data_IF_309135596292
#
_entry.id   IF_309135596292
#
_cell.length_a   1.000
_cell.length_b   1.000
_cell.length_c   1.000
_cell.angle_alpha   90.00
_cell.angle_beta   90.00
_cell.angle_gamma   90.00
#
_symmetry.space_group_name_H-M   'P 1'
#
loop_
_entity.id
_entity.type
_entity.pdbx_description
1 polymer ?
#
# COMPACT_ATOMS: atom_id res chain seq x y z
N UNK A 1 0.02 -10.62 1.96
CA UNK A 1 -0.56 -10.58 3.90
C UNK A 1 -1.35 -11.35 4.51
N UNK A 2 -1.07 -11.86 5.62
CA UNK A 2 -1.58 -13.13 6.27
C UNK A 2 -1.59 -12.81 7.28
N UNK A 3 -2.44 -14.20 8.32
CA UNK A 3 -3.15 -13.88 9.94
C UNK A 3 -1.91 -15.12 10.53
N UNK A 4 -2.21 -14.82 11.65
CA UNK A 4 -1.26 -16.72 12.45
C UNK A 4 -1.41 -17.61 11.96
N UNK A 5 -2.69 -17.76 11.14
CA UNK A 5 -3.35 -19.07 10.63
C UNK A 5 -2.90 -19.10 9.13
N UNK A 6 -2.26 -18.52 8.50
CA UNK A 6 -1.39 -18.58 7.33
C UNK A 6 -2.90 -18.03 6.15
N UNK A 7 -3.88 -17.47 6.41
CA UNK A 7 -4.65 -16.97 4.87
C UNK A 7 -4.51 -15.72 4.65
N UNK A 8 -4.77 -15.78 3.67
CA UNK A 8 -4.48 -14.43 2.64
C UNK A 8 -5.51 -13.13 3.32
N UNK A 9 -4.90 -12.28 4.09
CA UNK A 9 -5.61 -10.80 4.28
C UNK A 9 -5.54 -9.47 3.75
N UNK A 10 -6.90 -8.93 3.80
CA UNK A 10 -6.54 -7.80 3.50
C UNK A 10 -5.97 -6.90 4.60
N UNK A 11 -5.11 -5.56 4.16
CA UNK A 11 -5.01 -4.90 5.69
C UNK A 11 -5.77 -3.61 5.36
N UNK A 12 -6.22 -3.29 4.18
CA UNK A 12 -7.13 -2.20 4.25
C UNK A 12 -8.57 -2.21 5.41
N UNK A 13 -8.95 -2.92 6.40
CA UNK A 13 -10.17 -3.54 6.33
C UNK A 13 -10.37 -2.94 7.64
N UNK A 14 -9.41 -2.35 8.57
CA UNK A 14 -9.38 -2.47 10.30
C UNK A 14 -8.76 -3.60 10.81
N UNK A 15 -8.43 -4.11 10.35
CA UNK A 15 -8.03 -5.37 11.46
C UNK A 15 -6.43 -5.24 11.93
N UNK A 16 -5.79 -4.05 11.37
CA UNK A 16 -4.21 -3.51 12.24
C UNK A 16 -5.20 -2.50 13.58
N UNK A 17 -5.51 -1.63 13.14
CA UNK A 17 -6.49 -0.80 13.93
C UNK A 17 -7.27 -1.84 15.19
N UNK A 18 -7.49 -2.92 14.65
CA UNK A 18 -7.98 -3.55 15.97
C UNK A 18 -7.26 -4.79 16.94
N UNK A 19 -6.05 -4.49 15.98
CA UNK A 19 -4.93 -5.20 17.05
C UNK A 19 -4.68 -6.73 16.56
N UNK A 20 -5.36 -7.17 15.44
CA UNK A 20 -5.31 -8.27 15.50
C UNK A 20 -3.73 -8.04 14.24
N UNK A 21 -2.94 -9.25 14.67
CA UNK A 21 -1.71 -9.21 14.06
C UNK A 21 -1.90 -9.87 12.74
N UNK A 22 -1.09 -8.77 11.55
CA UNK A 22 -0.73 -8.94 10.38
C UNK A 22 0.63 -9.33 10.23
N UNK A 23 1.05 -10.72 9.06
CA UNK A 23 2.24 -10.75 9.06
C UNK A 23 2.52 -10.80 7.20
N UNK A 24 3.90 -10.05 6.60
CA UNK A 24 4.13 -10.91 5.23
C UNK A 24 5.62 -11.30 4.97
N UNK A 25 5.19 -12.11 4.29
CA UNK A 25 6.85 -12.53 3.10
C UNK A 25 6.79 -11.73 1.98
N UNK A 26 7.89 -11.37 1.41
CA UNK A 26 8.23 -11.17 -0.21
C UNK A 26 10.18 -11.21 0.01
N UNK A 27 10.04 -10.77 -1.08
CA UNK A 27 11.83 -10.31 -1.14
C UNK A 27 11.95 -8.93 -0.91
N UNK A 28 13.03 -8.58 0.23
CA UNK A 28 13.45 -7.22 0.29
C UNK A 28 14.79 -6.41 -0.14
N UNK A 29 14.53 -5.69 -0.76
CA UNK A 29 15.71 -4.42 -1.93
C UNK A 29 15.73 -3.45 -1.18
N UNK A 30 16.66 -2.61 -1.23
CA UNK A 30 17.31 -1.47 -0.70
C UNK A 30 16.34 -0.59 -1.36
N UNK A 31 15.93 0.55 -0.73
CA UNK A 31 14.94 1.57 -0.96
C UNK A 31 15.34 2.36 -2.29
N UNK A 32 16.45 2.34 -2.83
CA UNK A 32 17.05 2.83 -3.97
C UNK A 32 16.59 2.22 -4.76
N UNK A 33 15.81 0.54 -5.16
CA UNK A 33 15.82 -0.32 -5.89
C UNK A 33 14.60 -0.30 -6.80
N UNK A 34 14.11 0.24 -7.78
CA UNK A 34 13.08 0.01 -8.48
C UNK A 34 12.61 -0.80 -8.83
N UNK A 35 13.65 -1.80 -9.23
CA UNK A 35 13.19 -2.86 -10.12
C UNK A 35 12.13 -4.01 -8.96
N UNK A 36 10.97 -4.10 -9.36
CA UNK A 36 10.20 -5.02 -8.93
C UNK A 36 10.53 -6.64 -8.73
N UNK A 37 11.42 -7.27 -9.57
CA UNK A 37 12.06 -8.35 -10.28
C UNK A 37 12.54 -8.87 -8.49
N UNK A 38 12.47 -10.26 -8.25
CA UNK A 38 12.82 -10.81 -7.15
C UNK A 38 14.70 -10.69 -7.00
N UNK A 39 14.64 -10.55 -8.38
CA UNK A 39 16.50 -10.45 -8.07
C UNK A 39 17.41 -9.91 -7.76
N UNK A 40 18.04 -9.52 -7.46
CA UNK A 40 18.46 -9.15 -5.73
C UNK A 40 18.31 -9.08 -4.73
N UNK A 41 17.05 -9.06 -4.47
CA UNK A 41 16.66 -9.46 -3.45
C UNK A 41 16.52 -10.08 -2.65
N UNK A 42 16.35 -10.27 -0.59
CA UNK A 42 16.67 -10.94 0.18
C UNK A 42 15.07 -11.46 0.76
N UNK A 43 15.25 -13.20 0.41
CA UNK A 43 13.40 -13.57 0.68
C UNK A 43 13.61 -13.68 2.17
N UNK A 44 12.66 -13.25 2.77
CA UNK A 44 12.10 -12.64 3.91
C UNK A 44 10.67 -13.65 4.30
N UNK A 45 10.31 -13.81 5.15
CA UNK A 45 9.09 -14.83 5.87
C UNK A 45 8.84 -14.48 7.13
N UNK A 46 7.24 -14.39 7.71
CA UNK A 46 6.95 -13.88 8.79
C UNK A 46 7.38 -12.68 9.27
N UNK A 47 7.57 -11.34 8.53
CA UNK A 47 7.86 -10.21 8.53
C UNK A 47 6.74 -9.64 9.80
N UNK A 48 7.01 -8.83 10.12
CA UNK A 48 5.80 -8.29 11.28
C UNK A 48 5.99 -8.67 12.29
N UNK A 49 4.77 -8.08 13.24
CA UNK A 49 3.71 -8.19 13.45
C UNK A 49 3.55 -6.77 12.23
N UNK A 50 2.54 -6.19 11.48
CA UNK A 50 2.37 -4.71 11.21
C UNK A 50 1.85 -4.03 11.81
N UNK A 51 2.68 -2.87 12.62
CA UNK A 51 1.29 -2.01 13.10
C UNK A 51 1.61 -0.82 12.89
N UNK A 52 1.96 -0.37 11.99
CA UNK A 52 0.65 0.61 11.30
C UNK A 52 1.33 0.52 9.29
N UNK A 53 0.02 1.17 8.60
CA UNK A 53 -0.13 1.26 7.35
C UNK A 53 -0.05 2.19 6.62
N UNK A 54 0.16 2.86 5.49
CA UNK A 54 0.32 4.42 5.32
C UNK A 54 0.20 4.65 3.86
N UNK A 55 0.46 5.55 3.00
CA UNK A 55 0.21 5.69 1.81
C UNK A 55 1.18 7.06 1.78
N UNK A 56 1.92 7.03 0.76
CA UNK A 56 2.67 8.52 0.27
C UNK A 56 2.36 8.74 -0.92
N UNK A 57 3.69 9.87 -1.21
CA UNK A 57 3.59 10.49 -3.17
C UNK A 57 2.04 11.08 -3.19
N UNK A 58 2.14 11.57 -2.44
CA UNK A 58 0.71 12.91 -3.01
C UNK A 58 1.52 13.84 -4.04
N UNK A 59 2.73 13.60 -4.44
CA UNK A 59 3.40 15.28 -5.04
C UNK A 59 3.20 15.11 -6.24
N UNK A 60 2.14 15.26 -6.97
CA UNK A 60 2.04 14.83 -8.26
C UNK A 60 2.66 13.47 -9.19
N UNK A 61 3.47 12.80 -8.90
CA UNK A 61 4.47 11.82 -9.22
C UNK A 61 3.20 10.53 -9.79
N UNK A 62 3.48 9.28 -10.69
CA UNK A 62 2.70 8.52 -11.31
C UNK A 62 1.99 7.41 -10.23
N UNK A 63 2.82 7.43 -9.05
CA UNK A 63 2.23 6.16 -8.41
C UNK A 63 2.52 6.34 -7.03
N UNK A 64 1.01 6.25 -6.75
CA UNK A 64 1.03 6.51 -4.71
C UNK A 64 1.81 5.22 -4.29
N UNK A 65 2.23 5.24 -3.10
CA UNK A 65 3.35 4.49 -2.56
C UNK A 65 2.65 4.03 -1.44
N UNK A 66 2.88 2.56 -0.85
CA UNK A 66 2.16 2.00 0.16
C UNK A 66 3.34 1.73 1.31
N UNK A 67 2.84 1.55 2.19
CA UNK A 67 4.28 1.79 3.63
C UNK A 67 3.58 0.46 4.46
N UNK A 68 4.44 -0.35 4.73
CA UNK A 68 4.14 -1.10 6.19
C UNK A 68 4.88 -0.76 7.50
N UNK A 69 5.03 -0.22 8.43
CA UNK A 69 5.73 0.07 9.81
C UNK A 69 5.64 -1.13 10.72
N UNK A 70 6.92 -1.79 10.97
CA UNK A 70 6.81 -2.99 11.57
C UNK A 70 7.73 -2.00 13.14
N UNK A 71 8.02 -3.23 14.26
CA UNK A 71 9.38 -2.81 15.35
C UNK A 71 10.60 -2.83 14.81
N UNK A 72 10.62 -3.49 13.25
CA UNK A 72 12.28 -3.52 13.39
C UNK A 72 12.44 -1.86 12.23
N UNK A 73 11.22 -2.25 10.89
CA UNK A 73 12.14 -1.05 9.91
C UNK A 73 10.14 -0.78 9.20
N UNK A 74 10.34 -0.15 8.25
CA UNK A 74 10.14 0.48 7.45
C UNK A 74 10.15 -0.22 5.92
N UNK A 75 9.08 -1.02 5.47
CA UNK A 75 8.96 -0.93 4.34
C UNK A 75 8.19 -0.64 3.24
N UNK A 76 8.46 -0.02 2.13
CA UNK A 76 7.88 0.36 0.47
C UNK A 76 7.18 -0.71 -0.23
N UNK A 77 6.01 -0.90 0.07
CA UNK A 77 5.81 -2.02 -1.28
C UNK A 77 5.75 -1.63 -2.80
N UNK A 78 6.31 -2.33 -3.64
CA UNK A 78 6.33 -2.94 -4.77
C UNK A 78 4.98 -3.53 -5.10
N UNK A 79 5.31 -4.84 -5.73
CA UNK A 79 4.45 -5.73 -6.63
C UNK A 79 4.17 -6.61 -5.56
N UNK A 80 2.80 -6.95 -5.23
CA UNK A 80 2.39 -8.18 -5.13
C UNK A 80 3.07 -9.94 -5.63
N UNK A 81 3.06 -10.70 -4.62
CA UNK A 81 2.91 -12.09 -5.18
C UNK A 81 1.15 -12.28 -5.85
N UNK A 82 1.61 -13.17 -7.11
CA UNK A 82 0.90 -14.07 -8.03
C UNK A 82 -0.36 -13.91 -6.89
N UNK A 83 -0.37 -14.55 -5.81
CA UNK A 83 -1.37 -15.27 -4.73
C UNK A 83 -2.14 -14.11 -4.20
N UNK A 84 -1.89 -13.21 -3.95
CA UNK A 84 -1.85 -11.72 -3.37
C UNK A 84 -2.51 -10.59 -4.07
N UNK A 85 -2.28 -10.68 -5.48
CA UNK A 85 -2.34 -9.78 -6.26
C UNK A 85 -4.45 -9.65 -6.16
N UNK A 86 -4.65 -10.41 -6.20
CA UNK A 86 -6.16 -10.17 -6.10
C UNK A 86 -6.95 -9.35 -5.30
N UNK A 87 -6.52 -9.41 -4.08
CA UNK A 87 -6.45 -8.77 -2.75
C UNK A 87 -5.91 -7.32 -2.82
N UNK A 88 -4.85 -7.43 -3.44
CA UNK A 88 -3.72 -5.95 -3.42
C UNK A 88 -4.30 -5.04 -4.20
N UNK A 89 -5.03 -5.60 -5.72
CA UNK A 89 -5.44 -4.85 -6.54
C UNK A 89 -7.19 -4.07 -6.39
N UNK A 90 -7.52 -4.27 -5.02
CA UNK A 90 -8.77 -3.93 -4.12
C UNK A 90 -8.62 -2.58 -3.84
N UNK A 91 -7.11 -2.91 -3.05
CA UNK A 91 -6.56 -1.65 -2.35
C UNK A 91 -5.95 -0.60 -3.50
N UNK A 92 -4.83 -1.17 -3.91
CA UNK A 92 -4.50 -0.18 -4.85
C UNK A 92 -5.73 0.69 -5.84
N UNK A 93 -7.02 -0.13 -6.38
CA UNK A 93 -7.80 1.06 -6.70
C UNK A 93 -8.24 2.05 -6.34
N UNK A 94 -8.68 1.77 -4.31
CA UNK A 94 -8.74 2.56 -3.34
C UNK A 94 -7.66 3.76 -2.94
N UNK A 95 -6.58 3.34 -3.35
CA UNK A 95 -5.44 4.35 -3.23
C UNK A 95 -5.38 5.09 -4.51
N UNK A 96 -5.83 4.77 -5.66
CA UNK A 96 -5.38 5.70 -6.62
C UNK A 96 -6.69 6.88 -6.54
N UNK A 97 -7.97 6.02 -6.41
CA UNK A 97 -8.78 7.25 -6.36
C UNK A 97 -8.47 8.52 -5.35
N UNK A 98 -8.00 7.91 -3.75
CA UNK A 98 -7.77 9.00 -2.93
C UNK A 98 -6.23 9.82 -3.17
N UNK A 99 -5.40 9.05 -4.11
CA UNK A 99 -4.11 10.44 -4.34
C UNK A 99 -5.26 11.23 -5.89
N UNK A 100 -6.03 11.24 -6.56
CA UNK A 100 -6.47 11.55 -7.22
C UNK A 100 -7.35 13.02 -6.58
N UNK A 101 -7.90 12.63 -5.58
CA UNK A 101 -8.77 13.21 -4.63
C UNK A 101 -8.21 14.49 -3.83
N UNK A 102 -6.66 13.90 -3.09
CA UNK A 102 -5.97 14.64 -2.16
C UNK A 102 -5.43 15.77 -3.51
N UNK A 103 -5.11 15.37 -4.74
CA UNK A 103 -4.04 16.32 -5.39
C UNK A 103 -5.21 16.97 -6.26
N UNK A 104 -6.09 16.99 -6.57
CA UNK A 104 -6.98 17.98 -6.94
C UNK A 104 -7.59 18.61 -6.18
N UNK A 105 -8.02 18.20 -4.86
CA UNK A 105 -8.42 19.34 -3.75
C UNK A 105 -6.90 20.14 -3.18
N UNK A 106 -5.80 19.93 -2.86
CA UNK A 106 -4.53 20.60 -2.91
C UNK A 106 -4.61 21.34 -3.88
N UNK A 107 -4.94 21.91 -4.74
CA UNK A 107 -4.72 22.34 -6.07
C UNK A 107 -5.94 23.10 -6.17
N UNK A 108 -7.16 22.86 -6.05
CA UNK A 108 -8.24 23.65 -6.24
C UNK A 108 -9.25 23.49 -4.70
N UNK A 109 -8.63 24.40 -4.10
CA UNK A 109 -9.25 25.14 -2.64
C UNK A 109 -11.00 24.83 -2.82
N UNK A 110 -11.57 25.58 -4.03
CA UNK A 110 -12.50 26.23 -4.26
C UNK A 110 -13.56 25.76 -4.52
N UNK A 111 -13.13 24.49 -5.21
CA UNK A 111 -14.02 23.52 -5.92
C UNK A 111 -15.71 22.60 -5.66
N UNK A 112 -16.06 22.67 -6.47
CA UNK A 112 -17.42 22.09 -6.32
C UNK A 112 -17.58 20.39 -6.28
N UNK A 113 -18.44 19.73 -5.90
CA UNK A 113 -18.44 18.29 -6.04
C UNK A 113 -18.58 18.03 -6.94
N UNK A 114 -19.34 18.88 -8.05
CA UNK A 114 -18.81 18.48 -9.45
C UNK A 114 -17.88 18.45 -10.26
N UNK A 115 -17.08 19.15 -10.20
CA UNK A 115 -15.59 19.60 -10.29
C UNK A 115 -14.95 17.94 -9.99
N UNK A 116 -14.95 17.89 -8.83
CA UNK A 116 -14.32 16.61 -8.25
C UNK A 116 -14.70 15.31 -9.41
N UNK A 117 -15.81 15.11 -9.47
CA UNK A 117 -16.85 14.34 -10.00
C UNK A 117 -15.85 14.21 -11.51
N UNK A 118 -16.27 14.72 -12.36
CA UNK A 118 -16.10 15.26 -13.58
C UNK A 118 -14.02 14.93 -14.30
N UNK A 119 -13.03 15.05 -12.56
CA UNK A 119 -11.74 14.51 -12.62
C UNK A 119 -11.95 13.31 -12.77
N UNK A 120 -12.51 12.48 -11.39
CA UNK A 120 -12.18 10.97 -11.91
C UNK A 120 -12.82 10.38 -12.44
N UNK A 121 -14.15 10.63 -13.34
CA UNK A 121 -14.88 10.06 -14.55
C UNK A 121 -13.69 10.15 -15.73
#
# INVERSE_FOLDING_TARGET
VYDRKGHLCPFDTGLIERNIELYFSGAVKPIYDDNPCLDGGVRAKKMGPINAWWITGFDGGEKALIGFTTAFADYILMEPSEEYAPIFALMQEKIYMSKIVVEFLQNNPDVSYEDLLNKIE
#
